data_IF_056260323244
#
_entry.id   IF_056260323244
#
_cell.length_a   1.000
_cell.length_b   1.000
_cell.length_c   1.000
_cell.angle_alpha   90.00
_cell.angle_beta   90.00
_cell.angle_gamma   90.00
#
_symmetry.space_group_name_H-M   'P 1'
#
loop_
_entity.id
_entity.type
_entity.pdbx_description
1 polymer ?
#
# COMPACT_ATOMS: atom_id res chain seq x y z
N UNK A 1 -13.44 -14.17 6.85
CA UNK A 1 -12.62 -14.09 5.58
C UNK A 1 -13.50 -15.04 4.41
N UNK A 2 -13.99 -15.76 4.36
CA UNK A 2 -14.52 -16.55 3.11
C UNK A 2 -15.89 -15.51 2.69
N UNK A 3 -16.83 -15.36 3.62
CA UNK A 3 -17.73 -14.61 3.86
C UNK A 3 -17.70 -13.51 3.09
N UNK A 4 -16.72 -12.61 3.74
CA UNK A 4 -16.34 -11.30 3.76
C UNK A 4 -16.12 -11.22 1.99
N UNK A 5 -15.08 -11.77 1.67
CA UNK A 5 -14.67 -11.89 0.21
C UNK A 5 -15.86 -12.74 -0.80
N UNK A 6 -16.95 -13.71 -0.32
CA UNK A 6 -18.36 -13.06 -1.48
C UNK A 6 -18.79 -12.06 -0.78
N UNK A 7 -19.19 -11.55 -0.24
CA UNK A 7 -19.70 -9.99 -0.08
C UNK A 7 -18.87 -8.80 -0.52
N UNK A 8 -17.42 -8.96 -1.05
CA UNK A 8 -16.41 -7.83 -1.79
C UNK A 8 -17.07 -8.05 -3.14
N UNK A 9 -17.48 -9.46 -3.94
CA UNK A 9 -17.57 -9.32 -4.83
C UNK A 9 -19.17 -9.51 -5.64
N UNK A 10 -19.94 -9.14 -4.74
CA UNK A 10 -21.36 -9.58 -4.77
C UNK A 10 -21.84 -8.32 -4.46
N UNK A 11 -21.73 -7.86 -3.57
CA UNK A 11 -22.23 -6.40 -2.51
C UNK A 11 -22.58 -5.39 -3.58
N UNK A 12 -22.98 -4.57 -4.35
CA UNK A 12 -23.02 -3.57 -4.52
C UNK A 12 -23.38 -1.93 -3.91
N UNK A 13 -23.58 -2.20 -2.68
CA UNK A 13 -24.08 -0.84 -1.63
C UNK A 13 -23.04 -1.04 -0.42
N UNK A 14 -22.13 -1.75 -0.11
CA UNK A 14 -21.11 -1.59 0.91
C UNK A 14 -20.42 -1.17 1.43
N UNK A 15 -20.18 0.15 0.38
CA UNK A 15 -19.67 1.52 0.41
C UNK A 15 -19.99 2.58 0.33
N UNK A 16 -21.26 2.47 -0.34
CA UNK A 16 -21.90 3.59 -0.82
C UNK A 16 -22.20 4.56 0.25
N UNK A 17 -21.64 5.50 -0.25
CA UNK A 17 -21.39 6.97 0.66
C UNK A 17 -20.56 7.22 1.29
N UNK A 18 -19.57 6.30 1.04
CA UNK A 18 -17.77 6.05 1.80
C UNK A 18 -16.62 6.70 0.48
N UNK A 19 -15.88 6.92 1.00
CA UNK A 19 -15.01 8.15 -0.09
C UNK A 19 -13.71 7.60 0.70
N UNK A 20 -12.82 6.93 -0.21
CA UNK A 20 -12.13 5.49 -0.54
C UNK A 20 -10.65 6.69 -1.37
N UNK A 21 -9.68 7.30 -0.47
CA UNK A 21 -8.40 7.69 -0.98
C UNK A 21 -7.36 6.58 -1.14
N UNK A 22 -6.58 6.21 -2.79
CA UNK A 22 -5.77 5.50 -2.70
C UNK A 22 -5.11 5.61 -3.75
N UNK A 23 -3.49 5.44 -2.88
CA UNK A 23 -2.10 5.78 -3.48
C UNK A 23 -1.59 4.60 -4.88
N UNK A 24 -1.29 4.83 -5.97
CA UNK A 24 -0.93 4.08 -6.95
C UNK A 24 -2.36 3.40 -7.65
N UNK A 25 -3.37 4.32 -7.74
CA UNK A 25 -4.48 4.14 -8.81
C UNK A 25 -4.15 3.00 -10.17
N UNK A 26 -3.12 4.28 -10.67
CA UNK A 26 -2.94 3.57 -11.84
C UNK A 26 -2.03 2.28 -12.23
N UNK A 27 -1.54 1.64 -11.20
CA UNK A 27 -1.20 0.25 -10.98
C UNK A 27 -1.61 -0.79 -10.97
N UNK A 28 -0.98 -2.07 -11.64
CA UNK A 28 -1.77 -3.23 -12.03
C UNK A 28 -3.15 -3.63 -10.95
N UNK A 29 -2.40 -3.67 -9.26
CA UNK A 29 -3.78 -3.76 -8.04
C UNK A 29 -4.42 -2.91 -7.77
N UNK A 30 -3.40 -1.05 -8.30
CA UNK A 30 -4.11 -0.36 -7.82
C UNK A 30 -5.69 0.11 -9.02
N UNK A 31 -5.73 -0.18 -10.18
CA UNK A 31 -6.42 0.02 -10.94
C UNK A 31 -7.73 -1.19 -10.75
N UNK A 32 -7.50 -2.59 -10.44
CA UNK A 32 -8.25 -3.16 -9.84
C UNK A 32 -9.09 -3.19 -8.47
N UNK A 33 -8.64 -2.37 -7.42
CA UNK A 33 -9.01 -1.87 -6.10
C UNK A 33 -9.82 -0.97 -6.72
N UNK A 34 -9.48 0.36 -7.60
CA UNK A 34 -10.63 1.09 -8.00
C UNK A 34 -12.08 0.82 -8.50
N UNK A 35 -11.85 -0.61 -9.63
CA UNK A 35 -13.28 -1.20 -10.28
C UNK A 35 -13.76 -1.82 -8.82
N UNK A 36 -12.88 -2.60 -7.74
CA UNK A 36 -13.89 -3.21 -6.58
C UNK A 36 -14.79 -2.26 -6.08
N UNK A 37 -14.13 -0.72 -5.78
CA UNK A 37 -14.45 0.06 -4.58
C UNK A 37 -15.58 1.08 -5.49
N UNK A 38 -15.10 1.25 -6.73
CA UNK A 38 -16.36 1.76 -7.64
C UNK A 38 -17.90 0.49 -7.50
N UNK A 39 -17.22 -0.30 -8.17
CA UNK A 39 -18.46 -1.49 -7.69
C UNK A 39 -19.19 -1.49 -6.63
N UNK A 40 -18.77 -1.16 -5.29
CA UNK A 40 -19.36 -1.27 -4.26
C UNK A 40 -19.52 0.05 -3.53
N UNK A 41 -20.13 1.18 -4.84
CA UNK A 41 -20.49 2.40 -4.51
C UNK A 41 -19.68 3.32 -3.72
N UNK A 42 -18.28 3.38 -3.61
CA UNK A 42 -17.49 3.93 -2.87
C UNK A 42 -17.63 5.42 -3.91
N UNK A 43 -17.22 6.45 -3.18
CA UNK A 43 -16.74 7.95 -3.75
C UNK A 43 -15.09 7.29 -3.99
N UNK A 44 -14.19 7.90 -4.67
CA UNK A 44 -12.61 7.66 -5.36
C UNK A 44 -11.87 8.87 -4.95
N UNK A 45 -11.36 8.92 -4.34
CA UNK A 45 -9.65 9.74 -4.28
C UNK A 45 -8.58 9.50 -5.31
N UNK A 46 -7.97 9.34 -5.99
CA UNK A 46 -6.94 8.85 -7.25
C UNK A 46 -6.16 9.80 -7.06
N UNK A 47 -5.09 9.01 -5.92
CA UNK A 47 -3.60 10.20 -6.05
C UNK A 47 -2.62 8.83 -6.50
N UNK A 48 -2.22 9.76 -7.34
CA UNK A 48 -1.08 9.66 -8.63
C UNK A 48 -0.30 10.67 -8.77
N UNK A 49 0.98 10.00 -9.29
CA UNK A 49 2.00 11.22 -9.82
C UNK A 49 1.82 11.06 -11.11
N UNK A 50 1.08 10.62 -11.65
CA UNK A 50 0.65 10.98 -13.09
C UNK A 50 -1.09 11.05 -13.31
N UNK A 51 -0.94 12.63 -13.80
CA UNK A 51 -2.55 12.38 -13.83
C UNK A 51 -3.42 12.78 -14.70
N UNK A 52 -2.48 12.42 -16.14
CA UNK A 52 -3.07 12.04 -17.33
C UNK A 52 -3.44 10.29 -17.02
N UNK A 53 -2.68 9.63 -16.98
CA UNK A 53 -3.17 8.16 -16.41
C UNK A 53 -4.31 8.21 -15.32
N UNK A 54 -4.52 8.91 -14.20
CA UNK A 54 -5.12 8.57 -13.16
C UNK A 54 -6.87 9.32 -14.04
N UNK A 55 -6.65 10.16 -14.51
CA UNK A 55 -8.11 10.53 -15.43
C UNK A 55 -8.08 9.68 -16.61
N UNK A 56 -7.71 9.16 -17.55
CA UNK A 56 -7.44 8.17 -18.58
C UNK A 56 -8.30 6.73 -17.09
N UNK A 57 -7.86 6.35 -16.04
CA UNK A 57 -8.85 5.18 -15.32
C UNK A 57 -10.07 5.42 -14.99
N UNK A 58 -9.98 7.04 -15.06
CA UNK A 58 -11.41 7.69 -14.26
C UNK A 58 -11.92 7.52 -14.95
N UNK A 59 -12.00 7.79 -16.68
CA UNK A 59 -13.55 7.83 -17.79
C UNK A 59 -13.41 6.33 -17.98
N UNK A 60 -12.14 5.36 -17.95
CA UNK A 60 -13.04 4.14 -18.09
C UNK A 60 -13.57 3.64 -16.75
N UNK A 61 -13.43 3.86 -15.45
CA UNK A 61 -14.26 3.52 -14.55
C UNK A 61 -15.62 4.29 -14.83
N UNK A 62 -15.92 5.38 -15.19
CA UNK A 62 -17.71 6.22 -15.71
C UNK A 62 -18.24 5.55 -16.24
N UNK A 63 -17.16 4.70 -17.03
CA UNK A 63 -18.14 3.83 -18.41
C UNK A 63 -18.64 2.30 -17.69
N UNK A 64 -17.91 2.24 -16.88
CA UNK A 64 -18.63 0.93 -16.36
C UNK A 64 -19.20 1.29 -15.07
N UNK A 65 -19.33 2.23 -14.24
CA UNK A 65 -19.98 2.84 -13.16
C UNK A 65 -20.13 4.39 -13.01
N UNK A 66 -21.16 4.74 -14.15
CA UNK A 66 -21.53 6.65 -14.04
C UNK A 66 -21.55 7.29 -13.36
N UNK A 67 -22.37 6.81 -11.91
CA UNK A 67 -22.85 7.11 -10.89
C UNK A 67 -21.31 7.91 -9.85
N UNK A 68 -20.48 7.04 -10.03
CA UNK A 68 -18.98 6.65 -9.10
C UNK A 68 -18.59 8.49 -9.18
N UNK A 69 -18.25 9.37 -7.71
CA UNK A 69 -17.34 10.41 -7.98
C UNK A 69 -15.89 9.48 -7.40
N UNK A 70 -15.45 10.43 -8.70
CA UNK A 70 -13.67 10.58 -8.59
C UNK A 70 -13.31 11.73 -8.64
N UNK A 71 -12.60 12.22 -7.67
CA UNK A 71 -11.67 12.93 -7.47
C UNK A 71 -9.99 12.62 -7.92
N UNK A 72 -9.45 13.79 -8.25
CA UNK A 72 -8.29 13.30 -8.58
C UNK A 72 -6.81 14.19 -7.99
N UNK A 73 -5.72 13.26 -7.48
CA UNK A 73 -4.66 13.80 -6.43
C UNK A 73 -3.67 13.86 -7.20
N UNK A 74 -2.79 14.73 -7.53
CA UNK A 74 -1.42 14.76 -8.43
C UNK A 74 -0.26 14.78 -7.20
N UNK A 75 0.29 13.98 -6.58
CA UNK A 75 1.33 13.81 -5.47
C UNK A 75 2.56 12.60 -6.09
N UNK A 76 3.88 13.10 -6.48
CA UNK A 76 4.52 12.31 -6.09
C UNK A 76 5.27 11.92 -4.65
N UNK A 77 5.33 10.45 -4.52
CA UNK A 77 5.82 9.78 -3.00
C UNK A 77 7.17 10.38 -2.55
N UNK A 78 8.10 10.60 -3.65
CA UNK A 78 9.37 11.40 -3.58
C UNK A 78 9.30 12.25 -2.92
N UNK A 79 8.34 13.24 -3.51
CA UNK A 79 8.42 14.62 -3.36
C UNK A 79 7.70 14.56 -1.61
N UNK A 80 8.51 14.91 -0.67
CA UNK A 80 7.71 15.23 0.89
C UNK A 80 6.56 16.49 0.76
N UNK A 81 7.11 17.39 0.04
CA UNK A 81 6.17 18.35 0.20
C UNK A 81 4.63 18.71 -0.80
N UNK A 82 4.52 17.81 -1.67
CA UNK A 82 3.45 16.94 -2.49
C UNK A 82 2.84 16.01 -1.61
N UNK A 83 3.74 14.92 -0.72
CA UNK A 83 2.91 14.26 0.08
C UNK A 83 2.13 15.05 0.72
N UNK A 84 2.70 16.62 1.79
CA UNK A 84 2.04 16.84 2.73
C UNK A 84 1.11 17.73 2.26
N UNK A 85 0.94 18.15 1.31
CA UNK A 85 -0.40 19.25 0.55
C UNK A 85 -1.61 18.02 0.21
N UNK A 86 -0.92 16.59 -0.32
CA UNK A 86 -1.72 15.78 -0.48
C UNK A 86 -2.35 15.52 1.06
N UNK A 87 -1.83 15.32 1.76
CA UNK A 87 -1.83 15.28 3.74
C UNK A 87 -3.18 16.55 3.81
N UNK A 88 -3.28 17.37 3.54
CA UNK A 88 -4.07 18.22 4.17
C UNK A 88 -5.47 18.20 2.97
N UNK A 89 -4.89 17.97 1.52
CA UNK A 89 -5.88 17.54 0.69
C UNK A 89 -6.93 16.55 1.23
N UNK A 90 -6.37 15.32 1.74
CA UNK A 90 -6.86 14.15 2.12
C UNK A 90 -7.90 14.17 3.59
N UNK A 91 -7.23 15.30 4.12
CA UNK A 91 -8.14 15.69 5.35
C UNK A 91 -8.68 16.75 5.13
N UNK A 92 -9.05 17.73 4.66
CA UNK A 92 -10.04 18.27 3.97
C UNK A 92 -10.89 17.85 3.33
N UNK A 93 -10.83 16.64 2.48
CA UNK A 93 -12.02 15.95 1.63
C UNK A 93 -12.82 15.06 2.88
N UNK A 94 -12.22 14.59 4.37
CA UNK A 94 -12.94 13.84 4.94
C UNK A 94 -12.95 12.70 4.66
N UNK A 95 -12.26 12.22 4.24
CA UNK A 95 -11.90 10.71 3.92
C UNK A 95 -12.17 9.10 5.04
N UNK A 96 -13.11 8.56 4.27
CA UNK A 96 -13.29 7.33 5.75
C UNK A 96 -11.92 6.45 5.73
N UNK A 97 -11.78 6.21 4.63
CA UNK A 97 -10.25 5.35 4.32
C UNK A 97 -8.96 5.72 3.18
N UNK A 98 -8.18 4.79 4.04
CA UNK A 98 -7.15 5.26 2.88
C UNK A 98 -6.21 3.92 2.50
N UNK A 99 -5.98 3.84 1.34
CA UNK A 99 -5.32 2.49 0.37
C UNK A 99 -3.97 2.88 0.24
N UNK A 100 -2.69 2.75 1.11
CA UNK A 100 -1.47 3.04 0.60
C UNK A 100 -0.87 1.99 -0.39
N UNK A 101 -1.34 1.82 -0.98
CA UNK A 101 -1.04 0.94 -2.34
C UNK A 101 -0.09 1.11 -3.42
N UNK A 102 0.64 2.55 -3.61
CA UNK A 102 1.70 2.61 -4.15
C UNK A 102 2.90 2.12 -3.82
N UNK A 103 3.86 1.79 -4.44
CA UNK A 103 5.20 1.41 -4.25
C UNK A 103 6.27 1.15 -5.09
N UNK A 104 7.52 1.04 -5.04
CA UNK A 104 8.74 1.33 -6.40
C UNK A 104 9.42 0.05 -6.07
N UNK A 105 9.89 -0.62 -6.63
CA UNK A 105 10.86 -1.73 -6.51
C UNK A 105 11.94 -1.49 -7.83
N UNK A 106 12.96 -1.63 -8.04
CA UNK A 106 14.31 -1.97 -8.92
C UNK A 106 14.14 -0.51 -9.89
N UNK A 107 13.74 0.63 -9.38
CA UNK A 107 13.86 1.91 -10.08
C UNK A 107 15.43 1.99 -10.32
N UNK A 108 15.58 3.33 -10.86
CA UNK A 108 16.85 3.88 -10.63
C UNK A 108 16.96 4.63 -8.94
N UNK A 109 18.43 4.70 -8.44
CA UNK A 109 18.40 5.47 -7.00
C UNK A 109 18.85 6.50 -7.00
N UNK A 110 18.31 7.51 -6.06
CA UNK A 110 18.82 8.47 -5.77
C UNK A 110 18.38 9.16 -4.31
N UNK A 111 18.94 9.89 -3.79
CA UNK A 111 18.40 10.86 -2.58
C UNK A 111 17.85 11.65 -3.13
N UNK A 112 16.31 11.62 -1.92
CA UNK A 112 15.11 12.96 -1.94
C UNK A 112 15.45 13.71 -1.02
N UNK A 113 14.34 15.04 -1.16
CA UNK A 113 14.54 16.11 -0.10
C UNK A 113 15.19 16.05 1.13
N UNK A 114 13.82 14.73 1.36
CA UNK A 114 14.29 14.05 2.91
C UNK A 114 15.56 13.62 2.91
N UNK A 115 16.45 13.87 2.80
CA UNK A 115 18.04 12.90 2.54
C UNK A 115 17.77 11.63 2.70
N UNK A 116 16.75 10.49 2.58
CA UNK A 116 16.84 9.17 2.29
C UNK A 116 16.80 8.96 0.78
N UNK A 117 16.55 7.56 0.58
CA UNK A 117 16.82 6.70 -0.36
C UNK A 117 15.50 6.80 -1.08
N UNK A 118 15.47 6.96 -2.11
CA UNK A 118 13.77 7.24 -2.84
C UNK A 118 13.07 5.66 -2.91
N UNK A 119 13.92 4.53 -3.11
CA UNK A 119 12.59 3.87 -2.75
C UNK A 119 12.66 3.26 -1.52
N UNK A 120 13.08 3.84 -0.15
CA UNK A 120 12.85 3.74 1.63
C UNK A 120 11.83 4.97 1.41
N UNK A 121 12.00 6.40 0.47
CA UNK A 121 10.90 7.35 0.58
C UNK A 121 9.40 7.16 0.04
N UNK A 122 9.75 6.33 -1.09
CA UNK A 122 8.44 5.94 -1.53
C UNK A 122 7.29 4.79 -0.50
N UNK A 123 7.93 3.58 -0.14
CA UNK A 123 7.72 2.33 0.25
C UNK A 123 7.60 2.42 1.73
N UNK A 124 8.61 3.60 2.67
CA UNK A 124 7.73 3.65 3.70
C UNK A 124 7.83 5.24 4.27
N UNK A 125 8.75 6.09 4.00
CA UNK A 125 8.59 6.97 4.48
C UNK A 125 7.56 8.14 4.35
N UNK A 126 7.35 8.16 3.12
CA UNK A 126 5.98 9.03 2.41
C UNK A 126 4.63 8.07 3.02
N UNK A 127 4.45 6.81 3.09
CA UNK A 127 3.21 6.09 3.28
C UNK A 127 2.83 6.32 4.82
N UNK A 128 4.18 6.15 5.53
CA UNK A 128 3.88 6.55 7.10
C UNK A 128 3.60 7.61 7.42
N UNK A 129 4.26 8.98 6.90
CA UNK A 129 3.62 10.22 7.02
C UNK A 129 2.37 10.31 7.32
N UNK A 130 1.67 9.92 5.71
CA UNK A 130 0.52 9.79 5.53
C UNK A 130 -0.54 9.42 6.25
N UNK A 131 0.15 7.99 7.08
CA UNK A 131 -0.67 6.86 7.77
C UNK A 131 -1.49 8.44 9.28
N UNK A 132 -0.28 8.66 9.50
CA UNK A 132 0.40 9.42 10.70
C UNK A 132 -1.04 10.26 10.64
N UNK A 133 -1.29 11.09 9.67
CA UNK A 133 -1.38 12.46 9.29
C UNK A 133 -3.06 12.54 9.35
N UNK A 134 -3.13 11.22 8.89
CA UNK A 134 -4.85 10.87 8.17
C UNK A 134 -5.56 10.04 9.21
N UNK A 135 -4.68 9.24 10.29
CA UNK A 135 -5.18 8.26 11.19
C UNK A 135 -6.28 8.99 12.20
N UNK A 136 -5.89 10.66 12.58
CA UNK A 136 -7.41 11.32 13.18
C UNK A 136 -8.60 11.30 12.37
N UNK A 137 -8.84 11.60 10.90
CA UNK A 137 -9.75 11.59 10.06
C UNK A 137 -10.25 10.39 10.65
N UNK A 138 -9.70 9.17 9.46
CA UNK A 138 -9.90 8.08 9.37
C UNK A 138 -10.88 7.88 10.57
N UNK A 139 -10.35 7.36 11.34
CA UNK A 139 -10.73 7.10 12.84
C UNK A 139 -11.87 7.72 13.24
N UNK A 140 -11.97 8.95 12.79
CA UNK A 140 -13.35 10.11 13.36
C UNK A 140 -14.39 9.26 12.84
N UNK A 141 -14.17 8.64 11.36
CA UNK A 141 -15.07 8.47 10.19
C UNK A 141 -15.06 6.73 10.44
N UNK A 142 -14.76 6.64 11.13
CA UNK A 142 -14.89 4.72 11.62
C UNK A 142 -14.17 4.25 10.75
N UNK A 143 -13.24 4.72 9.82
CA UNK A 143 -12.82 3.88 8.20
C UNK A 143 -11.63 3.37 8.83
N UNK A 144 -10.45 3.05 7.86
CA UNK A 144 -9.33 2.50 8.07
C UNK A 144 -8.26 2.54 6.93
N UNK A 145 -6.51 2.99 7.55
CA UNK A 145 -6.46 2.38 6.81
C UNK A 145 -5.37 1.15 6.39
N UNK A 146 -5.33 1.13 5.28
CA UNK A 146 -4.82 -0.18 4.90
C UNK A 146 -2.89 0.35 3.74
N UNK A 147 -2.47 -0.14 4.59
CA UNK A 147 -0.65 -0.19 3.76
C UNK A 147 -0.66 -1.64 3.10
N UNK A 148 -0.26 -1.63 1.74
CA UNK A 148 -0.11 -2.68 1.10
C UNK A 148 2.03 -3.31 1.75
N UNK A 149 1.58 -4.03 2.85
CA UNK A 149 2.39 -5.03 3.22
C UNK A 149 3.43 -5.86 1.89
N UNK A 150 4.47 -6.47 2.44
CA UNK A 150 5.26 -7.93 1.06
C UNK A 150 6.10 -8.37 2.18
N UNK A 151 6.26 -10.22 1.74
CA UNK A 151 6.75 -11.05 2.39
C UNK A 151 8.21 -10.72 2.03
N UNK A 152 8.96 -9.76 1.26
CA UNK A 152 9.74 -8.81 1.00
C UNK A 152 10.77 -8.60 2.40
N UNK A 153 9.78 -8.14 3.36
CA UNK A 153 10.47 -7.58 4.85
C UNK A 153 11.19 -8.75 5.52
N UNK A 154 10.85 -9.93 5.57
CA UNK A 154 11.71 -11.00 5.78
C UNK A 154 13.15 -11.14 4.74
N UNK A 155 13.64 -10.39 3.32
CA UNK A 155 14.95 -10.77 3.11
C UNK A 155 16.19 -9.38 3.98
N UNK A 156 15.81 -8.87 4.80
CA UNK A 156 16.97 -8.24 5.20
C UNK A 156 16.23 -7.34 6.88
N UNK A 157 17.10 -7.63 7.67
CA UNK A 157 16.92 -6.67 8.91
C UNK A 157 17.60 -5.58 9.09
N UNK A 158 17.20 -4.60 10.15
CA UNK A 158 17.49 -3.63 9.50
C UNK A 158 19.46 -3.00 9.84
N UNK A 159 19.74 -2.25 9.75
CA UNK A 159 20.83 -1.50 9.80
C UNK A 159 21.04 -0.87 10.97
N UNK A 160 22.05 -0.21 11.48
CA UNK A 160 22.11 1.20 12.00
C UNK A 160 22.54 2.24 11.60
N UNK A 161 23.77 1.97 11.00
CA UNK A 161 24.74 2.73 9.95
C UNK A 161 24.10 3.24 8.67
N UNK A 162 23.20 2.42 7.92
CA UNK A 162 22.24 2.57 6.66
C UNK A 162 21.26 2.54 6.98
N UNK A 163 20.37 3.18 7.25
CA UNK A 163 18.87 3.13 7.79
C UNK A 163 18.05 2.72 6.78
N UNK A 164 18.14 3.24 5.51
CA UNK A 164 17.62 3.16 3.96
C UNK A 164 17.89 2.41 3.00
N UNK A 165 19.63 1.47 3.52
CA UNK A 165 19.75 0.75 2.64
C UNK A 165 20.28 1.23 1.31
N UNK A 166 20.83 2.94 1.68
CA UNK A 166 21.28 3.46 0.38
C UNK A 166 22.23 3.12 -0.35
N UNK A 167 23.43 2.41 0.53
CA UNK A 167 24.78 1.51 0.27
C UNK A 167 24.32 0.25 -0.23
N UNK A 168 23.03 -0.42 -0.17
CA UNK A 168 23.22 -1.51 -0.53
C UNK A 168 22.82 -1.28 -1.96
N UNK A 169 22.98 -2.53 -2.89
CA UNK A 169 23.41 -2.85 -4.69
C UNK A 169 22.03 -3.58 -5.01
N UNK A 170 21.58 -4.28 -3.84
CA UNK A 170 20.67 -5.35 -4.10
C UNK A 170 19.13 -4.84 -3.83
N UNK A 171 18.41 -4.65 -5.05
CA UNK A 171 17.14 -4.27 -5.04
C UNK A 171 16.03 -4.74 -3.79
N UNK A 172 16.08 -6.01 -3.82
CA UNK A 172 15.36 -7.04 -3.20
C UNK A 172 15.68 -6.89 -1.60
N UNK A 173 16.75 -6.40 -1.22
CA UNK A 173 17.05 -5.98 0.56
C UNK A 173 16.44 -4.47 0.27
N UNK A 174 17.04 -3.78 -0.14
CA UNK A 174 16.62 -2.29 -0.08
C UNK A 174 14.97 -2.30 -0.26
N UNK A 175 14.16 -2.45 -0.76
CA UNK A 175 12.52 -2.64 -0.88
C UNK A 175 12.31 -3.35 0.64
N UNK A 176 13.01 -4.11 0.81
CA UNK A 176 12.81 -5.45 2.01
C UNK A 176 12.30 -4.75 2.88
N UNK A 177 13.45 -3.45 3.41
CA UNK A 177 14.06 -2.80 4.26
C UNK A 177 12.61 -2.01 4.69
N UNK A 178 12.47 -1.59 3.94
CA UNK A 178 12.08 -0.14 3.64
C UNK A 178 10.18 -1.14 4.01
N UNK A 179 10.14 -2.05 3.09
CA UNK A 179 8.84 -3.01 3.20
C UNK A 179 8.51 -3.17 5.02
N UNK A 180 9.94 -3.33 4.97
CA UNK A 180 9.95 -3.90 7.12
C UNK A 180 9.68 -2.51 7.98
N UNK A 181 10.80 -1.32 7.53
CA UNK A 181 10.36 -0.36 8.52
C UNK A 181 8.67 -0.15 8.19
N UNK A 182 7.91 0.10 7.31
CA UNK A 182 6.73 0.52 6.83
C UNK A 182 5.68 -0.48 8.05
N UNK A 183 5.87 -1.60 7.99
CA UNK A 183 5.04 -2.75 8.29
C UNK A 183 4.92 -2.56 10.19
N UNK A 184 6.33 -2.92 10.38
CA UNK A 184 6.59 -2.57 12.46
C UNK A 184 6.35 -1.39 13.02
N UNK A 185 6.16 -0.41 11.92
CA UNK A 185 6.26 1.01 12.66
C UNK A 185 4.61 1.27 12.39
N UNK A 186 3.79 0.79 11.73
CA UNK A 186 2.29 0.81 11.93
C UNK A 186 1.94 -0.18 12.74
N UNK A 187 2.23 -1.04 12.46
CA UNK A 187 2.36 -2.39 13.69
C UNK A 187 2.28 -1.94 15.14
N UNK A 188 3.51 -0.65 15.41
CA UNK A 188 3.66 -0.20 16.71
C UNK A 188 2.72 1.10 17.42
N UNK A 189 1.73 1.39 16.46
CA UNK A 189 0.51 2.29 16.59
C UNK A 189 -0.01 1.52 17.68
N UNK A 190 -0.33 0.76 17.62
CA UNK A 190 -1.14 -0.55 17.94
C UNK A 190 -2.61 0.25 17.96
N UNK A 191 -3.42 0.65 16.85
CA UNK A 191 -4.19 1.24 16.54
C UNK A 191 -5.13 -0.07 15.71
N UNK A 192 -6.23 -0.03 15.94
CA UNK A 192 -7.42 -0.25 15.18
C UNK A 192 -7.87 0.06 13.63
N UNK A 193 -8.02 1.12 13.86
CA UNK A 193 -7.87 1.81 12.13
C UNK A 193 -7.13 1.25 11.63
N UNK A 194 -5.21 0.74 11.96
CA UNK A 194 -5.04 0.14 11.20
C UNK A 194 -4.80 -1.01 10.53
N UNK A 195 -4.05 -1.52 9.32
CA UNK A 195 -4.26 -2.73 8.79
C UNK A 195 -3.04 -2.77 7.47
N UNK A 196 -2.46 -3.66 7.81
CA UNK A 196 -0.89 -4.56 6.76
C UNK A 196 -1.64 -5.21 6.17
N UNK A 197 -2.14 -5.24 5.09
CA UNK A 197 -2.34 -6.38 3.88
C UNK A 197 -1.37 -6.41 3.58
N UNK A 198 -1.27 -8.29 2.39
CA UNK A 198 -0.03 -8.01 1.40
C UNK A 198 -1.08 -8.93 0.33
N UNK A 199 -0.67 -8.79 -1.25
CA UNK A 199 -1.75 -8.97 -1.97
C UNK A 199 -1.56 -10.34 -2.31
N UNK A 200 -0.01 -10.93 -2.05
CA UNK A 200 0.52 -12.19 -2.70
C UNK A 200 1.11 -11.93 -3.90
N UNK A 201 2.33 -12.96 -4.16
CA UNK A 201 2.77 -13.10 -5.36
C UNK A 201 2.40 -12.30 -6.48
N UNK A 202 1.93 -11.57 -7.26
CA UNK A 202 0.99 -10.15 -8.27
C UNK A 202 2.34 -11.01 -9.75
N UNK A 203 2.00 -10.68 -10.92
CA UNK A 203 1.85 -10.68 -12.01
C UNK A 203 2.08 -9.27 -12.31
N UNK A 204 2.41 -8.22 -11.67
CA UNK A 204 2.69 -6.93 -12.03
C UNK A 204 3.80 -6.50 -13.00
N UNK A 205 4.03 -4.74 -13.01
CA UNK A 205 5.68 -4.40 -13.49
C UNK A 205 6.70 -4.94 -12.92
N UNK A 206 6.63 -5.54 -12.28
CA UNK A 206 8.03 -5.83 -10.97
C UNK A 206 8.90 -7.32 -12.19
N UNK A 207 7.81 -7.92 -13.13
CA UNK A 207 8.09 -8.67 -13.76
C UNK A 207 9.13 -8.42 -15.47
N UNK A 208 8.35 -7.10 -15.76
CA UNK A 208 8.67 -6.46 -16.76
C UNK A 208 10.30 -6.36 -16.67
N UNK A 209 11.16 -6.51 -15.90
CA UNK A 209 12.82 -6.19 -15.97
C UNK A 209 13.36 -7.41 -16.66
N UNK A 210 12.67 -8.48 -16.53
CA UNK A 210 13.77 -9.71 -17.38
C UNK A 210 13.72 -9.21 -18.59
N UNK A 211 14.92 -10.13 -19.37
CA UNK A 211 15.05 -10.45 -20.63
C UNK A 211 13.87 -11.22 -21.09
N UNK A 212 13.59 -10.34 -22.59
CA UNK A 212 12.44 -10.86 -23.40
C UNK A 212 12.55 -12.12 -23.82
N UNK A 213 13.28 -12.74 -24.00
CA UNK A 213 13.66 -14.24 -23.72
C UNK A 213 13.45 -15.53 -22.70
N UNK A 214 13.97 -14.60 -21.36
CA UNK A 214 13.78 -15.22 -20.15
C UNK A 214 11.85 -15.16 -19.79
N UNK A 215 11.27 -13.93 -20.03
CA UNK A 215 9.81 -13.74 -20.40
C UNK A 215 8.86 -14.42 -21.24
N UNK A 216 9.57 -14.74 -22.00
CA UNK A 216 8.84 -15.93 -22.76
C UNK A 216 8.30 -17.41 -22.67
N UNK A 217 9.69 -17.23 -21.55
CA UNK A 217 9.76 -19.13 -21.15
C UNK A 217 8.85 -19.08 -19.97
N UNK A 218 9.03 -17.99 -18.91
CA UNK A 218 8.57 -18.32 -17.48
C UNK A 218 6.69 -17.78 -17.42
N UNK A 219 6.57 -17.06 -18.51
CA UNK A 219 5.12 -16.08 -18.48
C UNK A 219 4.20 -17.36 -18.14
N UNK A 220 4.21 -18.59 -18.76
CA UNK A 220 2.87 -19.72 -18.75
C UNK A 220 3.09 -19.96 -17.32
N UNK A 221 4.38 -20.52 -17.07
CA UNK A 221 4.55 -21.03 -15.50
C UNK A 221 4.03 -20.04 -14.02
N UNK A 222 4.61 -18.74 -14.55
CA UNK A 222 4.06 -17.41 -13.99
C UNK A 222 2.83 -17.08 -13.66
N UNK A 223 2.10 -17.46 -14.85
CA UNK A 223 0.34 -17.41 -14.64
C UNK A 223 0.09 -18.31 -14.19
N UNK A 224 0.17 -19.53 -13.54
CA UNK A 224 -0.13 -20.26 -12.95
C UNK A 224 -0.05 -20.43 -11.40
N UNK A 225 1.09 -19.58 -11.02
CA UNK A 225 2.09 -19.48 -9.77
C UNK A 225 1.95 -18.34 -9.22
N UNK A 226 1.51 -17.23 -10.01
CA UNK A 226 1.50 -15.95 -9.67
C UNK A 226 0.02 -15.41 -9.38
N UNK A 227 -0.81 -14.90 -8.26
CA UNK A 227 -2.30 -14.41 -8.21
C UNK A 227 -2.42 -13.22 -9.61
N UNK A 228 -3.64 -13.37 -9.95
CA UNK A 228 -4.00 -12.10 -10.75
C UNK A 228 -4.00 -10.57 -9.88
N UNK A 229 -4.06 -9.62 -10.37
CA UNK A 229 -4.26 -8.57 -9.87
C UNK A 229 -5.52 -8.54 -8.93
N UNK A 230 -6.39 -8.94 -9.62
CA UNK A 230 -8.00 -8.91 -9.31
C UNK A 230 -8.14 -9.67 -7.63
N UNK A 231 -7.63 -10.76 -8.11
CA UNK A 231 -7.65 -12.04 -6.63
C UNK A 231 -6.62 -11.44 -5.74
N UNK A 232 -5.59 -10.53 -5.78
CA UNK A 232 -4.63 -9.80 -5.06
C UNK A 232 -5.34 -8.78 -3.99
N UNK A 233 -6.05 -8.19 -4.90
CA UNK A 233 -7.23 -7.31 -4.20
C UNK A 233 -8.10 -7.51 -3.04
N UNK A 234 -8.20 -8.88 -2.90
CA UNK A 234 -9.11 -9.43 -1.80
C UNK A 234 -8.17 -9.18 -0.65
N UNK A 235 -7.42 -9.17 0.02
CA UNK A 235 -6.02 -9.06 0.93
C UNK A 235 -6.56 -7.89 1.35
N UNK A 236 -5.82 -6.81 0.40
CA UNK A 236 -6.40 -5.20 1.02
C UNK A 236 -7.53 -5.25 1.33
N UNK A 237 -8.69 -5.28 0.67
CA UNK A 237 -10.16 -5.04 0.51
C UNK A 237 -10.65 -5.81 1.95
N UNK A 238 -9.99 -6.72 2.19
CA UNK A 238 -10.15 -7.73 3.45
C UNK A 238 -9.76 -7.10 4.53
N UNK A 239 -8.96 -6.25 4.63
CA UNK A 239 -7.77 -5.34 5.67
C UNK A 239 -8.71 -4.17 5.84
N UNK A 240 -9.34 -3.62 4.71
CA UNK A 240 -10.32 -2.25 4.90
C UNK A 240 -11.20 -2.74 5.65
N UNK A 241 -11.64 -4.08 5.84
CA UNK A 241 -13.30 -3.98 5.42
C UNK A 241 -13.33 -5.07 7.10
N UNK A 242 -12.23 -5.89 7.75
CA UNK A 242 -12.29 -6.83 8.82
C UNK A 242 -10.95 -6.18 9.75
N UNK A 243 -12.22 -5.78 11.33
CA UNK A 243 -11.11 -5.57 12.40
C UNK A 243 -9.58 -6.48 12.16
N UNK A 244 -8.79 -5.85 12.63
CA UNK A 244 -7.34 -6.77 12.84
C UNK A 244 -6.81 -6.28 14.52
N UNK A 245 -6.41 -6.87 14.63
CA UNK A 245 -5.26 -6.80 15.88
C UNK A 245 -3.93 -6.25 15.38
N UNK A 246 -3.09 -5.36 16.32
CA UNK A 246 -1.76 -5.22 16.16
C UNK A 246 -1.03 -6.24 15.93
N UNK A 247 -0.22 -6.10 14.96
CA UNK A 247 0.88 -7.56 14.91
C UNK A 247 0.07 -8.38 13.62
N UNK A 248 -1.04 -8.24 13.15
CA UNK A 248 -2.18 -8.96 12.36
C UNK A 248 -1.84 -8.66 11.08
N UNK A 249 -1.15 -8.91 10.19
CA UNK A 249 -1.39 -9.09 8.49
C UNK A 249 -2.51 -9.62 8.11
N UNK A 250 -3.23 -8.85 7.15
CA UNK A 250 -3.70 -10.02 6.16
C UNK A 250 -3.26 -10.50 4.56
N UNK A 251 -3.14 -11.61 4.39
CA UNK A 251 -2.78 -12.27 3.55
C UNK A 251 -2.96 -13.43 2.61
N UNK A 252 -2.61 -13.98 1.61
CA UNK A 252 -2.89 -15.41 1.18
C UNK A 252 -2.36 -16.38 1.99
N UNK A 253 -3.32 -17.19 2.24
CA UNK A 253 -3.67 -18.56 2.94
C UNK A 253 -1.97 -19.30 2.49
N UNK A 254 -1.83 -19.75 1.24
CA UNK A 254 -1.22 -20.69 0.54
C UNK A 254 0.37 -19.90 0.86
N UNK A 255 1.39 -19.91 1.79
CA UNK A 255 2.87 -19.90 1.68
C UNK A 255 2.55 -18.08 1.89
N UNK A 256 1.71 -17.47 2.56
CA UNK A 256 1.46 -15.85 1.66
C UNK A 256 1.81 -15.44 0.04
N UNK A 257 1.54 -16.49 -0.76
CA UNK A 257 1.83 -16.27 -2.24
C UNK A 257 0.28 -16.33 -2.84
N UNK A 258 -0.26 -17.52 -2.49
CA UNK A 258 -1.34 -17.57 -2.78
C UNK A 258 -3.27 -18.60 -2.46
N UNK A 259 -3.99 -17.97 -2.76
CA UNK A 259 -5.26 -18.51 -2.22
C UNK A 259 -6.33 -17.28 -1.56
N UNK A 260 -7.17 -17.26 -0.76
CA UNK A 260 -8.27 -16.32 -0.36
C UNK A 260 -7.48 -16.08 0.95
N UNK A 261 -7.48 -14.35 1.20
CA UNK A 261 -7.06 -13.59 2.85
C UNK A 261 -7.41 -14.78 4.00
N UNK A 262 -6.09 -14.88 4.52
CA UNK A 262 -6.34 -15.32 5.91
C UNK A 262 -5.63 -14.41 6.66
N UNK A 263 -6.36 -14.33 8.30
CA UNK A 263 -5.44 -13.29 9.11
C UNK A 263 -4.12 -14.17 9.70
N UNK A 264 -2.82 -13.45 9.74
CA UNK A 264 -1.83 -14.15 10.47
C UNK A 264 -1.11 -13.14 11.45
N UNK A 265 -0.76 -13.48 12.16
CA UNK A 265 0.42 -12.62 13.44
C UNK A 265 1.70 -13.18 12.74
N UNK A 266 2.39 -11.59 12.70
CA UNK A 266 3.30 -11.65 11.92
C UNK A 266 4.84 -11.67 13.46
N UNK A 267 5.32 -13.03 13.26
CA UNK A 267 6.67 -12.95 14.44
C UNK A 267 8.28 -12.88 13.67
N UNK A 268 8.23 -12.49 12.47
CA UNK A 268 9.37 -12.21 11.89
C UNK A 268 10.21 -10.60 12.12
N UNK A 269 9.95 -9.78 13.28
CA UNK A 269 10.42 -9.12 13.52
C UNK A 269 10.92 -8.87 15.10
N UNK A 270 12.25 -9.55 15.68
CA UNK A 270 12.39 -9.48 16.93
C UNK A 270 11.87 -8.53 17.69
N UNK A 271 11.75 -8.30 19.04
CA UNK A 271 10.77 -6.63 19.99
C UNK A 271 11.94 -5.94 20.04
N UNK A 272 13.21 -5.91 20.18
CA UNK A 272 14.12 -5.21 20.13
C UNK A 272 14.07 -4.37 18.87
N UNK A 273 14.24 -5.13 17.45
CA UNK A 273 14.31 -4.14 16.08
C UNK A 273 12.74 -3.69 16.03
N UNK A 274 12.04 -4.44 16.09
CA UNK A 274 10.42 -3.53 15.92
C UNK A 274 10.52 -2.37 17.14
N UNK A 275 11.16 -2.19 17.95
CA UNK A 275 11.01 -1.14 18.69
C UNK A 275 12.16 0.35 18.55
N UNK A 276 13.16 -0.59 17.91
CA UNK A 276 14.04 0.68 17.01
C UNK A 276 13.64 0.94 16.02
N UNK A 277 12.95 0.33 15.22
CA UNK A 277 11.79 0.69 13.75
C UNK A 277 10.66 1.73 14.51
N UNK A 278 10.32 1.31 15.58
CA UNK A 278 9.13 2.09 15.95
C UNK A 278 10.11 3.59 16.34
N UNK A 279 10.48 3.71 17.15
CA UNK A 279 11.64 5.06 17.24
C UNK A 279 11.92 5.65 16.27
N UNK A 280 12.45 5.03 14.80
CA UNK A 280 13.11 5.62 13.96
C UNK A 280 11.92 6.39 13.00
N UNK A 281 11.33 5.71 12.95
CA UNK A 281 9.74 6.17 12.48
C UNK A 281 9.14 7.59 12.86
N UNK A 282 9.04 6.99 14.27
CA UNK A 282 8.97 8.37 15.55
C UNK A 282 9.59 9.67 14.95
N UNK A 283 10.80 9.46 15.34
CA UNK A 283 11.68 10.17 15.05
C UNK A 283 11.73 11.20 13.50
N UNK A 284 11.45 10.39 11.82
CA UNK A 284 11.66 10.66 10.74
C UNK A 284 10.15 11.35 10.53
N UNK A 285 9.29 11.15 11.36
CA UNK A 285 7.97 11.92 11.49
C UNK A 285 7.89 13.40 12.08
N UNK A 286 8.91 13.41 13.07
CA UNK A 286 8.89 14.70 14.00
C UNK A 286 9.81 15.53 13.20
N UNK A 287 10.24 15.08 12.57
CA UNK A 287 11.61 15.90 11.51
C UNK A 287 10.81 16.23 10.45
N UNK A 288 9.89 15.44 9.28
CA UNK A 288 9.47 15.77 8.99
C UNK A 288 8.08 17.15 8.96
N UNK A 289 7.72 16.96 10.31
CA UNK A 289 6.90 18.19 10.74
C UNK A 289 7.61 19.72 11.18
N UNK A 290 8.96 19.32 11.14
CA UNK A 290 9.64 20.51 11.74
C UNK A 290 9.59 20.52 13.39
N UNK A 291 9.30 19.26 13.96
CA UNK A 291 9.50 19.54 15.32
C UNK A 291 11.13 19.05 16.25
#
# INVERSE_FOLDING_TARGET
MKNLCKAIKNSKKLLLGKKVAISGSTGGIGRELCFYLAGMGASLILLDRNASRSRALGEELHVRYPDTVIDYLTADLEDIDAVRAAADALIAADIDYLLLNAGAYSIPRHKCSTGYDNVFTINFVSPYYLSRRLLPTVTKNGGRIVAVGSIAHTYSHIDAEDIDFSTRKKASLVYGNAKRHLMFSLFSLNDPHIAVAHPGITQTNITAHYPRLIYAIIKYPMRVIFMSPRKACLSILCGMLCECESGEWIGPRVFDVWGLPSKKRLSTCPPDEAATIAERAERIYSELLGE
#
